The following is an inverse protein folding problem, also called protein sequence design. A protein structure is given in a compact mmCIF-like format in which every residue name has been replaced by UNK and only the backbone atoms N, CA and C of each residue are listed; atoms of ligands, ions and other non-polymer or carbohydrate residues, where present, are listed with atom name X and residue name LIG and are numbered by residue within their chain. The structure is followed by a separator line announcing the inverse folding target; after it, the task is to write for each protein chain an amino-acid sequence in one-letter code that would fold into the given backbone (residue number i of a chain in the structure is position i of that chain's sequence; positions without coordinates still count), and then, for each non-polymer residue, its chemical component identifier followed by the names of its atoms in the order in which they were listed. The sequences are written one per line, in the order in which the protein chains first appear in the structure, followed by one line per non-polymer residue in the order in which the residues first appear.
data_IF_972933845270
#
_entry.id   IF_972933845270
#
_cell.length_a   1.000
_cell.length_b   1.000
_cell.length_c   1.000
_cell.angle_alpha   90.00
_cell.angle_beta   90.00
_cell.angle_gamma   90.00
#
_symmetry.space_group_name_H-M   'P 1'
#
loop_
_entity.id
_entity.type
_entity.pdbx_description
1 polymer ?
#
# COMPACT_ATOMS: atom_id res chain seq x y z
N UNK A 1 -20.49 8.15 -12.60
CA UNK A 1 -19.93 8.64 -10.84
C UNK A 1 -20.61 10.33 -10.99
N UNK A 2 -20.81 10.62 -9.96
CA UNK A 2 -20.50 12.51 -9.33
C UNK A 2 -18.94 13.01 -9.55
N UNK A 3 -19.32 14.19 -10.42
CA UNK A 3 -18.41 15.15 -10.64
C UNK A 3 -17.28 15.09 -9.65
N UNK A 4 -17.62 15.22 -8.20
CA UNK A 4 -16.77 15.08 -7.24
C UNK A 4 -15.76 14.29 -7.18
N UNK A 5 -16.50 12.85 -7.44
CA UNK A 5 -15.69 11.70 -7.22
C UNK A 5 -14.76 11.09 -8.57
N UNK A 6 -14.86 12.08 -9.82
CA UNK A 6 -13.86 11.45 -10.76
C UNK A 6 -13.10 12.78 -10.73
N UNK A 7 -13.60 13.97 -10.03
CA UNK A 7 -12.07 14.75 -9.64
C UNK A 7 -11.04 13.95 -9.06
N UNK A 8 -11.72 13.58 -7.85
CA UNK A 8 -10.76 12.86 -6.63
C UNK A 8 -10.22 11.54 -7.38
N UNK A 9 -10.94 10.91 -7.90
CA UNK A 9 -9.94 9.75 -8.61
C UNK A 9 -9.04 10.52 -9.50
N UNK A 10 -9.15 11.44 -10.29
CA UNK A 10 -8.31 12.02 -11.53
C UNK A 10 -7.10 12.52 -9.75
N UNK A 11 -7.12 13.01 -9.31
CA UNK A 11 -5.75 13.35 -8.54
C UNK A 11 -5.37 12.07 -7.57
N UNK A 12 -6.45 11.20 -6.98
CA UNK A 12 -5.54 9.81 -6.70
C UNK A 12 -4.51 9.17 -7.47
N UNK A 13 -4.85 9.36 -9.33
CA UNK A 13 -4.50 8.81 -10.07
C UNK A 13 -2.38 9.50 -9.91
N UNK A 14 -2.77 11.34 -10.42
CA UNK A 14 -1.85 12.05 -10.00
C UNK A 14 -1.23 12.11 -8.85
N UNK A 15 -1.25 12.00 -7.79
CA UNK A 15 -0.77 11.43 -6.45
C UNK A 15 -0.25 10.12 -6.53
N UNK A 16 -0.77 8.97 -6.87
CA UNK A 16 -0.33 7.92 -7.50
C UNK A 16 1.40 8.04 -8.18
N UNK A 17 1.16 8.62 -9.20
CA UNK A 17 2.44 9.16 -10.01
C UNK A 17 3.57 9.48 -9.15
N UNK A 18 2.91 10.23 -8.67
CA UNK A 18 4.07 11.13 -8.42
C UNK A 18 4.82 10.72 -7.44
N UNK A 19 3.90 10.36 -6.19
CA UNK A 19 4.20 9.23 -5.35
C UNK A 19 5.57 8.58 -5.57
N UNK A 20 4.88 7.29 -6.28
CA UNK A 20 5.38 6.21 -7.49
C UNK A 20 6.63 6.78 -7.76
N UNK A 21 7.25 7.79 -8.25
CA UNK A 21 8.40 8.53 -8.82
C UNK A 21 9.40 8.96 -7.50
N UNK A 22 8.47 9.63 -6.60
CA UNK A 22 9.30 10.11 -5.88
C UNK A 22 9.93 8.88 -4.82
N UNK A 23 9.43 8.12 -4.32
CA UNK A 23 9.61 7.00 -3.74
C UNK A 23 10.70 6.43 -4.34
N UNK A 24 10.89 5.73 -5.91
CA UNK A 24 11.43 5.40 -6.80
C UNK A 24 12.39 5.86 -6.44
N UNK A 25 12.81 7.42 -6.52
CA UNK A 25 13.95 8.30 -6.89
C UNK A 25 14.89 7.97 -5.28
N UNK A 26 13.86 8.61 -4.99
CA UNK A 26 14.47 8.49 -3.45
C UNK A 26 15.14 7.20 -2.38
N UNK A 27 14.52 5.77 -3.46
CA UNK A 27 14.71 4.57 -3.08
C UNK A 27 16.00 4.31 -3.48
N UNK A 28 16.36 4.89 -4.73
CA UNK A 28 17.51 4.88 -5.30
C UNK A 28 18.86 4.75 -4.69
N UNK A 29 18.94 5.66 -3.14
CA UNK A 29 19.86 5.61 -2.42
C UNK A 29 20.21 4.59 -2.07
N UNK A 30 19.80 2.96 -1.95
CA UNK A 30 19.98 1.76 -1.69
C UNK A 30 21.25 1.57 -2.46
N UNK A 31 21.80 2.29 -3.71
CA UNK A 31 22.66 1.30 -4.47
C UNK A 31 23.90 2.27 -4.15
N UNK A 32 24.06 2.83 -3.44
CA UNK A 32 25.24 4.21 -2.51
C UNK A 32 24.95 3.37 -0.96
N UNK A 33 24.39 2.95 -0.86
CA UNK A 33 24.25 1.86 0.73
C UNK A 33 24.30 0.44 0.71
N UNK A 34 25.53 -0.21 0.74
CA UNK A 34 25.56 -1.55 0.27
C UNK A 34 25.52 -2.30 1.76
N UNK A 35 25.68 -2.14 2.75
CA UNK A 35 25.20 -2.23 4.43
C UNK A 35 23.50 -2.68 4.62
N UNK A 36 22.61 -1.58 3.53
CA UNK A 36 21.68 -2.29 3.66
C UNK A 36 20.87 -3.51 2.80
N UNK A 37 21.81 -3.84 2.15
CA UNK A 37 21.80 -4.96 0.81
C UNK A 37 20.94 -5.83 1.19
N UNK A 38 21.95 -6.43 2.69
CA UNK A 38 21.01 -7.84 3.25
C UNK A 38 19.95 -7.84 3.41
N UNK A 39 19.11 -6.42 3.88
CA UNK A 39 18.28 -6.30 4.50
C UNK A 39 17.04 -5.89 3.61
N UNK A 40 17.12 -5.44 2.27
CA UNK A 40 16.53 -4.54 1.58
C UNK A 40 16.38 -4.76 -0.09
N UNK A 41 17.40 -5.09 -0.42
CA UNK A 41 17.48 -6.06 -1.51
C UNK A 41 16.98 -7.14 -1.74
N UNK A 42 15.08 -7.47 -1.55
CA UNK A 42 14.97 -8.53 -1.19
C UNK A 42 14.66 -9.15 -3.04
N UNK A 43 13.94 -8.20 -3.29
CA UNK A 43 13.47 -8.89 -4.74
C UNK A 43 14.91 -9.21 -5.61
N UNK A 44 15.76 -8.48 -5.35
CA UNK A 44 17.66 -8.80 -6.14
C UNK A 44 17.79 -10.07 -5.53
N UNK A 45 17.90 -9.89 -4.44
CA UNK A 45 17.95 -11.34 -3.25
C UNK A 45 17.51 -12.61 -3.85
N UNK A 46 16.32 -12.49 -4.34
CA UNK A 46 15.50 -13.75 -4.74
C UNK A 46 15.67 -13.69 -6.17
N UNK A 47 16.16 -12.99 -6.97
CA UNK A 47 16.35 -13.72 -8.34
C UNK A 47 17.77 -13.95 -8.81
N UNK A 48 18.28 -13.58 -7.61
CA UNK A 48 20.08 -13.74 -7.94
C UNK A 48 20.45 -14.75 -6.80
N UNK A 49 19.54 -15.61 -6.38
CA UNK A 49 20.18 -16.51 -5.25
C UNK A 49 20.87 -16.67 -4.40
N UNK A 50 20.57 -14.89 -3.46
CA UNK A 50 20.93 -14.20 -2.51
C UNK A 50 22.00 -13.39 -2.52
N UNK A 51 22.61 -13.66 -4.15
CA UNK A 51 23.79 -12.53 -4.65
C UNK A 51 23.58 -11.07 -4.91
N UNK A 52 23.83 -10.31 -4.25
CA UNK A 52 23.23 -8.51 -4.39
C UNK A 52 25.02 -8.04 -4.79
N UNK A 53 25.08 -7.84 -5.97
CA UNK A 53 25.65 -6.76 -6.79
C UNK A 53 25.31 -5.24 -6.89
N UNK A 54 25.54 -4.29 -7.25
CA UNK A 54 25.29 -2.74 -7.42
C UNK A 54 24.67 -2.52 -8.74
N UNK A 55 25.23 -3.68 -9.57
CA UNK A 55 24.48 -2.88 -10.89
C UNK A 55 23.39 -4.46 -11.25
N UNK A 56 22.91 -5.24 -10.35
CA UNK A 56 22.12 -5.79 -10.64
C UNK A 56 20.84 -5.61 -9.41
N UNK A 57 20.70 -4.45 -8.54
CA UNK A 57 19.71 -4.36 -7.50
C UNK A 57 18.34 -4.08 -8.65
N UNK A 58 17.65 -4.77 -8.47
CA UNK A 58 16.25 -4.21 -9.12
C UNK A 58 15.67 -3.26 -8.11
N UNK A 59 14.88 -2.60 -9.45
CA UNK A 59 13.85 -1.23 -8.99
C UNK A 59 13.06 -1.74 -8.35
N UNK A 60 12.57 -2.69 -8.10
CA UNK A 60 11.59 -2.89 -6.60
C UNK A 60 12.38 -3.27 -5.61
N UNK A 61 13.44 -3.00 -5.20
CA UNK A 61 14.11 -2.47 -3.91
C UNK A 61 14.38 -1.26 -3.90
N UNK A 62 13.73 -0.70 -4.73
CA UNK A 62 14.44 1.05 -3.74
C UNK A 62 12.96 1.09 -3.73
N UNK A 63 12.23 0.72 -3.30
CA UNK A 63 10.78 0.59 -3.15
C UNK A 63 10.99 0.39 -1.30
N UNK A 64 11.21 -0.90 -1.69
CA UNK A 64 11.69 -1.43 -0.15
C UNK A 64 12.42 -0.55 0.94
N UNK A 65 13.59 0.18 0.24
CA UNK A 65 14.56 1.02 0.96
C UNK A 65 13.36 2.14 1.34
N UNK A 66 12.92 2.75 0.35
CA UNK A 66 11.54 4.04 0.45
C UNK A 66 10.76 3.55 1.76
N UNK A 67 10.90 2.12 1.87
CA UNK A 67 9.46 2.03 3.09
C UNK A 67 10.23 1.76 4.32
N UNK A 68 11.44 1.46 4.45
CA UNK A 68 11.96 1.49 5.63
C UNK A 68 12.72 2.78 6.31
N UNK A 69 13.04 3.58 5.22
CA UNK A 69 14.00 4.44 5.59
C UNK A 69 13.48 6.21 5.49
N UNK A 70 12.49 6.01 4.20
CA UNK A 70 11.88 7.29 3.90
C UNK A 70 10.66 7.30 3.34
N UNK A 71 9.29 6.76 4.34
CA UNK A 71 8.46 6.05 3.77
C UNK A 71 7.19 7.09 3.75
N UNK A 72 7.27 8.44 3.67
CA UNK A 72 6.15 9.73 3.18
C UNK A 72 6.08 9.28 1.72
N UNK A 73 6.44 9.22 0.92
CA UNK A 73 6.44 8.78 -0.57
C UNK A 73 5.87 7.33 -0.59
N UNK A 74 5.98 6.23 0.09
CA UNK A 74 5.36 5.30 0.22
C UNK A 74 4.05 4.94 0.24
N UNK A 75 3.67 5.95 1.38
CA UNK A 75 2.30 5.99 2.18
C UNK A 75 1.22 6.84 1.27
N UNK A 76 2.14 7.99 1.14
CA UNK A 76 1.33 8.90 -0.06
C UNK A 76 0.72 8.05 -1.50
N UNK A 77 1.64 6.56 -2.01
CA UNK A 77 1.64 5.86 -2.80
C UNK A 77 0.29 5.20 -2.56
N UNK A 78 0.81 4.22 -1.63
CA UNK A 78 -0.58 3.62 -1.38
C UNK A 78 -2.08 4.00 -0.68
N UNK A 79 -1.96 5.10 0.04
CA UNK A 79 -3.44 5.53 -0.07
C UNK A 79 -4.25 5.91 -1.15
N UNK A 80 -3.48 6.44 -1.81
CA UNK A 80 -3.52 6.82 -3.15
C UNK A 80 -3.90 5.61 -4.22
N UNK A 81 -3.48 4.39 -3.86
CA UNK A 81 -3.48 3.32 -4.46
C UNK A 81 -5.02 2.55 -3.82
N UNK A 82 -5.03 2.83 -2.59
CA UNK A 82 -6.12 1.75 -1.96
C UNK A 82 -7.55 2.56 -2.50
N UNK A 83 -6.98 4.07 -2.31
CA UNK A 83 -8.97 4.71 -2.79
C UNK A 83 -8.83 4.44 -4.42
N UNK A 84 -8.21 3.98 -5.32
CA UNK A 84 -8.54 4.04 -6.51
C UNK A 84 -8.85 2.26 -6.41
N UNK A 85 -8.63 2.12 -6.00
CA UNK A 85 -9.28 0.21 -5.79
C UNK A 85 -10.41 0.11 -5.16
N UNK A 86 -10.74 0.64 -4.03
CA UNK A 86 -11.83 1.09 -3.25
C UNK A 86 -12.90 1.71 -4.55
N UNK A 87 -12.59 2.83 -5.27
CA UNK A 87 -13.30 3.84 -5.81
C UNK A 87 -14.10 2.25 -7.22
N UNK A 88 -13.02 2.28 -7.60
CA UNK A 88 -13.31 1.05 -8.75
C UNK A 88 -13.86 -0.38 -8.18
N UNK A 89 -13.58 -0.92 -6.89
CA UNK A 89 -14.18 -1.94 -6.38
C UNK A 89 -15.97 -1.92 -6.25
N UNK A 90 -16.14 -0.62 -5.31
CA UNK A 90 -17.40 -0.04 -5.47
C UNK A 90 -18.17 0.27 -6.84
N UNK A 91 -17.78 0.47 -7.61
CA UNK A 91 -18.34 0.73 -9.00
C UNK A 91 -18.97 -0.31 -9.83
N UNK A 92 -17.64 -1.09 -9.78
CA UNK A 92 -18.30 -2.56 -10.36
C UNK A 92 -18.69 -3.66 -9.69
N UNK A 93 -18.66 -3.35 -8.65
CA UNK A 93 -19.74 -4.82 -7.63
C UNK A 93 -21.44 -3.85 -7.65
N UNK A 94 -22.30 -4.28 -8.16
CA UNK A 94 -23.89 -4.00 -7.79
C UNK A 94 -24.48 -4.56 -7.00
N UNK A 95 -24.38 -4.84 -6.17
CA UNK A 95 -25.10 -5.91 -4.92
C UNK A 95 -24.01 -5.61 -3.75
N UNK A 96 -24.91 -5.05 -2.42
CA UNK A 96 -24.69 -4.31 -1.49
C UNK A 96 -23.82 -5.22 -0.80
N UNK A 97 -24.15 -6.68 -0.73
CA UNK A 97 -23.66 -7.74 0.14
C UNK A 97 -22.03 -8.25 -0.79
N UNK A 98 -22.21 -7.59 -2.07
CA UNK A 98 -20.52 -8.19 -2.91
C UNK A 98 -19.55 -6.96 -2.40
N UNK A 99 -20.39 -5.84 -2.32
CA UNK A 99 -19.36 -4.27 -2.13
C UNK A 99 -18.75 -4.64 -0.59
N UNK A 100 -19.85 -5.06 0.38
CA UNK A 100 -19.38 -5.22 1.55
C UNK A 100 -18.10 -6.16 2.10
N UNK A 101 -18.63 -7.45 1.33
CA UNK A 101 -17.61 -8.16 1.12
C UNK A 101 -16.32 -7.49 0.83
N UNK A 102 -16.39 -7.20 -0.53
CA UNK A 102 -15.01 -6.34 -0.87
C UNK A 102 -14.71 -5.91 -0.28
N UNK A 103 -14.96 -4.89 0.03
CA UNK A 103 -14.31 -3.79 1.47
C UNK A 103 -13.50 -4.67 2.42
N UNK A 104 -14.06 -5.81 3.46
CA UNK A 104 -13.95 -6.38 4.23
C UNK A 104 -13.21 -7.32 3.58
N UNK A 105 -12.56 -7.36 2.59
CA UNK A 105 -11.61 -8.50 2.02
C UNK A 105 -10.33 -7.34 1.75
N UNK A 106 -10.36 -6.32 1.55
CA UNK A 106 -9.48 -5.18 1.15
C UNK A 106 -8.70 -5.17 2.01
N UNK A 107 -9.82 -4.69 3.55
CA UNK A 107 -9.47 -4.07 5.00
C UNK A 107 -8.30 -5.50 5.75
N UNK A 108 -9.07 -6.60 5.44
CA UNK A 108 -8.02 -8.05 5.63
C UNK A 108 -6.42 -8.02 5.08
N UNK A 109 -6.32 -7.78 3.98
CA UNK A 109 -5.54 -7.70 2.94
C UNK A 109 -4.48 -6.89 3.79
N UNK A 110 -5.00 -5.41 3.98
CA UNK A 110 -4.27 -4.66 4.69
C UNK A 110 -3.38 -5.16 5.62
N UNK A 111 -4.39 -5.79 6.73
CA UNK A 111 -3.85 -6.45 7.84
C UNK A 111 -2.92 -7.31 7.57
N UNK A 112 -2.90 -8.16 6.95
CA UNK A 112 -1.89 -9.02 6.69
C UNK A 112 -0.60 -8.31 5.72
N UNK A 113 -0.72 -7.47 5.10
CA UNK A 113 0.10 -6.46 4.89
C UNK A 113 1.25 -5.98 5.76
N UNK A 114 0.25 -5.26 7.10
CA UNK A 114 0.91 -5.10 7.88
C UNK A 114 1.83 -6.16 9.10
N UNK A 115 1.01 -7.28 9.24
CA UNK A 115 1.84 -8.58 10.15
C UNK A 115 3.08 -8.78 9.12
N UNK A 116 3.52 -8.84 7.86
CA UNK A 116 4.30 -9.39 7.11
C UNK A 116 5.34 -7.97 6.92
N UNK A 117 5.41 -6.72 7.53
CA UNK A 117 6.36 -6.05 7.79
C UNK A 117 6.57 -5.57 8.88
N UNK A 118 5.33 -6.17 10.14
CA UNK A 118 5.96 -5.71 11.48
C UNK A 118 7.10 -6.51 12.00
N UNK A 119 8.02 -7.42 11.66
CA UNK A 119 9.68 -7.77 12.28
C UNK A 119 10.42 -6.72 11.98
N UNK A 120 9.95 -5.82 10.76
CA UNK A 120 11.22 -4.79 10.58
C UNK A 120 11.68 -3.59 11.91
N UNK A 121 12.76 -3.51 12.18
CA UNK A 121 13.13 -2.72 13.44
C UNK A 121 12.95 -1.13 12.82
N UNK A 122 12.76 -0.64 11.67
CA UNK A 122 13.27 0.47 11.45
C UNK A 122 11.85 1.76 11.88
N UNK A 123 12.42 2.76 12.07
CA UNK A 123 11.18 3.73 12.28
C UNK A 123 10.42 3.90 10.87
N UNK A 124 10.57 4.02 9.69
CA UNK A 124 9.87 4.00 8.45
C UNK A 124 8.70 2.53 8.28
N UNK A 125 9.24 1.45 8.01
CA UNK A 125 8.56 0.66 8.16
C UNK A 125 7.49 0.46 8.82
N UNK A 126 7.64 1.01 10.72
CA UNK A 126 6.86 1.43 11.66
C UNK A 126 5.63 2.10 11.30
N UNK A 127 6.04 3.27 10.63
CA UNK A 127 5.05 4.73 10.06
C UNK A 127 4.53 3.73 9.25
N UNK A 128 4.95 2.92 8.06
CA UNK A 128 4.14 2.60 6.93
C UNK A 128 3.52 1.29 7.79
N UNK A 129 3.44 0.41 7.77
CA UNK A 129 2.89 -0.52 9.01
C UNK A 129 1.66 0.23 9.86
N UNK A 130 1.80 1.30 10.60
CA UNK A 130 0.60 1.73 11.26
C UNK A 130 -0.65 2.48 10.33
N UNK A 131 0.37 3.25 9.25
CA UNK A 131 -0.89 3.57 7.88
C UNK A 131 -1.43 2.44 7.72
N UNK A 132 -0.81 1.33 7.12
CA UNK A 132 -1.72 0.05 7.20
C UNK A 132 -2.75 -0.43 7.37
N UNK A 133 -2.35 -0.70 9.29
CA UNK A 133 -2.94 -1.27 10.12
C UNK A 133 -4.51 0.08 10.33
N UNK A 134 -4.21 1.40 10.74
CA UNK A 134 -5.30 2.24 10.25
C UNK A 134 -6.35 2.38 8.95
N UNK A 135 -5.81 2.10 8.17
CA UNK A 135 -6.87 2.13 6.82
C UNK A 135 -7.48 0.90 6.99
N UNK A 136 -6.68 -0.73 7.28
CA UNK A 136 -7.14 -1.82 6.91
C UNK A 136 -8.69 -1.78 8.19
N UNK A 137 -8.49 -1.24 9.54
CA UNK A 137 -9.84 -0.99 10.51
C UNK A 137 -10.71 -0.37 10.51
N UNK A 138 -10.28 0.86 9.37
CA UNK A 138 -11.23 1.54 9.09
C UNK A 138 -12.06 1.21 7.75
N UNK A 139 -11.43 0.35 6.99
CA UNK A 139 -12.35 -0.12 5.85
C UNK A 139 -13.71 -1.40 6.84
N UNK A 140 -12.56 -2.32 7.38
CA UNK A 140 -13.41 -3.02 8.27
C UNK A 140 -14.90 -2.24 8.86
N UNK A 141 -14.59 -1.40 9.86
CA UNK A 141 -15.62 -0.49 10.44
C UNK A 141 -16.60 -0.25 9.37
N UNK A 142 -15.95 0.39 8.31
CA UNK A 142 -17.31 0.74 7.97
C UNK A 142 -18.09 -0.43 6.82
N UNK A 143 -17.32 -1.40 6.81
CA UNK A 143 -18.13 -2.93 6.41
C UNK A 143 -18.96 -3.47 7.35
N UNK A 144 -18.42 -3.23 8.83
CA UNK A 144 -19.63 -3.71 9.46
C UNK A 144 -21.29 -2.77 9.97
N UNK A 145 -20.29 -1.42 10.24
CA UNK A 145 -21.61 -0.85 10.16
C UNK A 145 -22.70 -0.66 8.69
N UNK A 146 -22.38 -1.10 8.03
CA UNK A 146 -22.97 -0.83 6.76
C UNK A 146 -23.75 -2.28 6.91
N UNK A 147 -22.78 -3.57 7.42
CA UNK A 147 -23.96 -4.78 7.58
C UNK A 147 -25.07 -4.79 8.18
N UNK A 148 -24.42 -4.09 9.63
CA UNK A 148 -25.74 -4.08 10.43
C UNK A 148 -26.95 -3.09 10.68
N UNK A 149 -26.67 -1.67 9.60
CA UNK A 149 -28.06 -1.12 8.93
C UNK A 149 -28.45 -1.93 8.41
N UNK A 150 -27.84 -2.36 7.09
CA UNK A 150 -29.12 -3.27 6.45
C UNK A 150 -29.79 -4.12 6.82
N UNK A 151 -29.33 -5.20 7.62
CA UNK A 151 -30.08 -5.93 9.04
C UNK A 151 -31.23 -5.70 9.79
N UNK A 152 -30.87 -4.39 10.32
CA UNK A 152 -32.11 -3.57 10.65
C UNK A 152 -33.20 -3.38 9.60
N UNK A 153 -33.03 -2.85 8.76
CA UNK A 153 -34.11 -2.79 7.58
C UNK A 153 -34.60 -3.55 6.49
N UNK A 154 -34.27 -4.71 7.10
CA UNK A 154 -35.04 -6.16 6.27
C UNK A 154 -36.10 -6.71 7.81
#
# INVERSE_FOLDING_TARGET
MSYKRTISFGLAIMFFCIATFASWYEGSELVDNPFEWKHTAVFTSWIHDGEVERENIAQLDYFVYSIKFKPIFPVIMMVSFIYMVFTLGIKFLKSGTKRNLFVSILGVLLLIGAGLISSSPTSGARVFMLSLILIGFLLLGSAAIHHFRKAQLN
#
